data_IF_200271505119
#
_entry.id   IF_200271505119
#
_cell.length_a   1.000
_cell.length_b   1.000
_cell.length_c   1.000
_cell.angle_alpha   90.00
_cell.angle_beta   90.00
_cell.angle_gamma   90.00
#
_symmetry.space_group_name_H-M   'P 1'
#
loop_
_entity.id
_entity.type
_entity.pdbx_description
1 polymer ?
#
# COMPACT_ATOMS: atom_id res chain seq x y z
N UNK A 1 -43.11 39.09 6.97
CA UNK A 1 -43.52 38.67 5.63
C UNK A 1 -42.51 37.41 5.36
N UNK A 2 -42.72 36.62 4.96
CA UNK A 2 -42.52 35.19 4.32
C UNK A 2 -40.37 34.47 4.44
N UNK A 3 -40.04 33.58 4.97
CA UNK A 3 -38.84 33.21 4.47
C UNK A 3 -39.70 31.74 3.56
N UNK A 4 -38.43 31.80 2.32
CA UNK A 4 -38.73 31.16 1.25
C UNK A 4 -38.01 29.54 1.59
N UNK A 5 -39.02 28.50 1.82
CA UNK A 5 -38.89 27.32 2.03
C UNK A 5 -38.74 26.88 0.40
N UNK A 6 -37.33 26.20 0.18
CA UNK A 6 -37.08 24.66 -0.98
C UNK A 6 -36.47 24.16 -0.50
N UNK A 7 -36.20 22.53 -0.81
CA UNK A 7 -37.32 21.51 -0.97
C UNK A 7 -35.78 20.19 -0.68
N UNK A 8 -36.93 19.44 0.11
CA UNK A 8 -36.09 18.47 0.13
C UNK A 8 -36.30 17.34 -0.88
N UNK A 9 -35.21 16.38 -1.40
CA UNK A 9 -35.24 15.53 -2.70
C UNK A 9 -34.63 14.33 -2.52
N UNK A 10 -35.39 12.89 -2.64
CA UNK A 10 -35.16 11.94 -1.90
C UNK A 10 -34.17 11.13 -2.46
N UNK A 11 -33.06 9.84 -1.41
CA UNK A 11 -32.46 9.22 -1.79
C UNK A 11 -33.18 8.09 -2.66
N UNK A 12 -32.48 7.81 -4.09
CA UNK A 12 -32.81 7.12 -5.28
C UNK A 12 -31.83 5.64 -4.81
N UNK A 13 -32.81 4.61 -4.16
CA UNK A 13 -32.20 3.49 -4.54
C UNK A 13 -31.72 2.74 -5.64
N UNK A 14 -30.19 2.52 -5.91
CA UNK A 14 -30.56 1.30 -6.69
C UNK A 14 -30.75 -0.75 -6.47
N UNK A 15 -31.13 -0.97 -7.61
CA UNK A 15 -31.88 -2.48 -6.86
C UNK A 15 -30.44 -3.68 -7.13
N UNK A 16 -30.60 -4.25 -6.47
CA UNK A 16 -29.87 -5.56 -6.08
C UNK A 16 -30.92 -6.74 -7.35
N UNK A 17 -30.05 -7.59 -8.30
CA UNK A 17 -31.26 -8.10 -9.22
C UNK A 17 -30.61 -8.84 -10.23
N UNK A 18 -30.00 -10.32 -9.85
CA UNK A 18 -29.85 -11.61 -10.17
C UNK A 18 -29.82 -12.18 -11.90
N UNK A 19 -30.13 -13.20 -12.06
CA UNK A 19 -29.13 -13.93 -12.79
C UNK A 19 -28.99 -14.70 -14.12
N UNK A 20 -28.01 -14.09 -14.73
CA UNK A 20 -27.98 -14.38 -16.26
C UNK A 20 -27.68 -16.55 -16.42
N UNK A 21 -28.72 -17.00 -17.16
CA UNK A 21 -28.99 -18.12 -17.35
C UNK A 21 -27.75 -18.85 -17.97
N UNK A 22 -27.74 -20.13 -18.19
CA UNK A 22 -26.74 -20.90 -18.78
C UNK A 22 -28.08 -21.02 -20.17
N UNK A 23 -27.29 -21.21 -21.38
CA UNK A 23 -27.94 -21.35 -22.60
C UNK A 23 -26.83 -22.57 -23.07
N UNK A 24 -27.32 -23.91 -23.22
CA UNK A 24 -26.71 -24.53 -24.01
C UNK A 24 -27.34 -25.00 -25.58
N UNK A 25 -27.01 -24.52 -26.12
CA UNK A 25 -27.20 -25.90 -27.83
C UNK A 25 -26.80 -25.70 -28.82
N UNK A 26 -26.21 -27.09 -29.23
CA UNK A 26 -26.33 -27.31 -31.07
C UNK A 26 -24.99 -26.52 -31.82
N UNK A 27 -24.25 -27.36 -32.50
CA UNK A 27 -22.94 -27.52 -33.34
C UNK A 27 -23.45 -27.02 -34.54
N UNK A 28 -22.77 -26.33 -34.91
CA UNK A 28 -22.24 -26.74 -36.85
C UNK A 28 -21.75 -25.45 -37.66
N UNK A 29 -20.56 -25.40 -38.33
CA UNK A 29 -19.92 -24.99 -38.88
C UNK A 29 -18.78 -23.88 -38.79
N UNK A 30 -17.64 -24.54 -39.05
CA UNK A 30 -16.38 -23.96 -39.76
C UNK A 30 -16.09 -22.30 -39.34
N UNK A 31 -15.38 -21.54 -38.92
CA UNK A 31 -14.31 -20.14 -39.23
C UNK A 31 -13.00 -20.75 -38.18
N UNK A 32 -11.69 -20.76 -38.77
CA UNK A 32 -10.54 -20.34 -38.40
C UNK A 32 -10.36 -19.41 -37.74
N UNK A 33 -10.50 -18.72 -36.59
CA UNK A 33 -10.06 -17.68 -35.87
C UNK A 33 -9.50 -18.22 -34.51
N UNK A 34 -7.93 -18.04 -34.37
CA UNK A 34 -7.26 -17.98 -33.56
C UNK A 34 -7.22 -16.59 -32.95
N UNK A 35 -8.33 -16.22 -32.31
CA UNK A 35 -7.90 -15.12 -31.42
C UNK A 35 -7.69 -15.55 -29.77
N UNK A 36 -6.10 -15.35 -30.03
CA UNK A 36 -5.77 -15.63 -28.67
C UNK A 36 -5.77 -14.19 -27.48
N UNK A 37 -6.88 -13.81 -27.88
CA UNK A 37 -6.99 -12.90 -26.42
C UNK A 37 -5.95 -13.39 -25.09
N UNK A 38 -4.65 -13.40 -24.89
CA UNK A 38 -4.06 -13.78 -23.75
C UNK A 38 -4.70 -12.49 -23.38
N UNK A 39 -5.42 -12.58 -22.29
CA UNK A 39 -5.16 -11.34 -20.90
C UNK A 39 -4.38 -11.75 -20.03
N UNK A 40 -3.14 -11.49 -20.40
CA UNK A 40 -2.25 -11.93 -19.38
C UNK A 40 -2.62 -10.64 -18.09
N UNK A 41 -2.70 -11.31 -16.63
CA UNK A 41 -2.62 -9.94 -15.80
C UNK A 41 -1.41 -9.82 -15.36
N UNK A 42 -0.94 -8.71 -15.35
CA UNK A 42 0.57 -7.91 -15.42
C UNK A 42 1.11 -8.39 -13.77
N UNK A 43 2.03 -9.19 -13.94
CA UNK A 43 2.95 -9.77 -12.17
C UNK A 43 3.14 -8.61 -11.63
N UNK A 44 2.69 -7.72 -11.16
CA UNK A 44 2.88 -6.93 -10.23
C UNK A 44 1.59 -6.03 -9.15
N UNK A 45 0.84 -6.38 -9.61
CA UNK A 45 -0.75 -5.70 -8.68
C UNK A 45 -1.60 -6.73 -8.05
N UNK A 46 -1.95 -7.75 -8.32
CA UNK A 46 -2.24 -8.88 -7.39
C UNK A 46 -1.86 -9.24 -6.10
N UNK A 47 -0.49 -9.24 -6.43
CA UNK A 47 0.80 -9.82 -4.71
C UNK A 47 -0.13 -8.72 -3.36
N UNK A 48 0.07 -7.88 -3.87
CA UNK A 48 -0.05 -6.73 -2.70
C UNK A 48 -1.86 -6.81 -2.51
N UNK A 49 -2.40 -7.22 -3.40
CA UNK A 49 -4.46 -7.42 -2.88
C UNK A 49 -4.17 -8.96 -1.56
N UNK A 50 -3.19 -9.64 -1.37
CA UNK A 50 -3.12 -10.58 -0.49
C UNK A 50 -1.95 -10.82 0.49
N UNK A 51 -1.97 -9.11 0.72
CA UNK A 51 -1.13 -8.98 1.98
C UNK A 51 -1.57 -8.95 3.47
N UNK A 52 -0.73 -9.61 4.41
CA UNK A 52 -0.64 -10.22 5.84
C UNK A 52 0.29 -9.59 6.87
N UNK A 53 -0.10 -8.88 7.42
CA UNK A 53 1.11 -8.80 8.06
C UNK A 53 1.01 -9.42 9.55
N UNK A 54 2.08 -9.89 9.85
CA UNK A 54 2.28 -11.17 11.08
C UNK A 54 2.88 -10.25 12.32
N UNK A 55 3.90 -9.34 12.19
CA UNK A 55 3.99 -8.98 13.30
C UNK A 55 4.70 -7.51 13.36
N UNK A 56 4.40 -6.41 14.17
CA UNK A 56 4.95 -5.25 13.66
C UNK A 56 6.07 -4.91 15.39
N UNK A 57 6.82 -4.56 15.52
CA UNK A 57 7.82 -4.07 16.33
C UNK A 57 7.64 -2.34 16.25
N UNK A 58 7.59 -1.96 18.08
CA UNK A 58 7.66 -0.98 17.92
C UNK A 58 8.84 -0.18 17.12
N UNK A 59 8.36 1.64 17.33
CA UNK A 59 9.74 1.91 16.19
C UNK A 59 10.81 1.91 17.03
N UNK A 60 11.90 2.17 16.44
CA UNK A 60 12.97 1.66 17.03
C UNK A 60 14.21 3.35 16.13
N UNK A 61 15.00 3.78 17.21
CA UNK A 61 15.92 4.70 16.90
C UNK A 61 16.86 4.06 16.49
N UNK A 62 17.20 4.20 15.26
CA UNK A 62 18.70 3.64 14.51
C UNK A 62 19.84 4.51 14.89
N UNK A 63 20.65 3.65 15.96
CA UNK A 63 21.83 4.33 16.30
C UNK A 63 22.91 4.54 15.31
N UNK A 64 23.53 5.63 14.97
CA UNK A 64 24.71 6.17 14.16
C UNK A 64 25.72 5.80 15.64
N UNK A 65 26.34 4.45 15.53
CA UNK A 65 27.30 3.65 16.75
C UNK A 65 28.13 5.08 17.44
N UNK A 66 28.34 5.98 16.38
CA UNK A 66 29.08 7.35 16.83
C UNK A 66 29.59 7.94 18.26
N UNK A 67 28.02 8.15 18.02
CA UNK A 67 27.12 9.44 18.57
C UNK A 67 27.08 8.89 20.34
N UNK A 68 27.71 8.56 20.99
CA UNK A 68 27.31 8.36 22.26
C UNK A 68 26.20 8.88 22.85
N UNK A 69 25.37 7.84 23.17
CA UNK A 69 23.81 8.05 24.37
C UNK A 69 22.84 9.07 23.00
N UNK A 70 21.81 8.27 22.38
CA UNK A 70 20.80 9.24 22.10
C UNK A 70 19.59 9.05 22.84
N UNK A 71 19.32 10.44 23.07
CA UNK A 71 17.56 10.68 23.28
C UNK A 71 17.19 10.52 22.48
N UNK A 72 16.15 9.53 22.22
CA UNK A 72 14.93 9.01 21.53
C UNK A 72 13.94 10.41 21.10
N UNK A 73 14.00 10.68 20.06
CA UNK A 73 13.12 11.80 19.59
C UNK A 73 11.71 11.34 20.64
N UNK A 74 10.73 12.20 20.74
CA UNK A 74 9.77 12.01 21.65
C UNK A 74 8.57 11.59 20.42
N UNK A 75 8.66 12.10 19.42
CA UNK A 75 7.92 11.51 18.02
C UNK A 75 8.27 10.21 17.58
N UNK A 76 9.54 9.28 17.46
CA UNK A 76 10.01 8.06 17.75
C UNK A 76 9.36 7.66 18.24
N UNK A 77 9.04 7.58 19.60
CA UNK A 77 8.90 6.77 20.71
C UNK A 77 7.16 6.97 20.63
N UNK A 78 6.74 8.04 20.19
CA UNK A 78 4.80 7.53 19.90
C UNK A 78 4.22 7.77 18.52
N UNK A 79 5.56 7.48 17.51
CA UNK A 79 4.91 6.48 16.28
C UNK A 79 5.28 5.33 16.65
N UNK A 80 3.80 4.73 15.67
CA UNK A 80 3.36 3.17 16.41
C UNK A 80 2.58 3.16 15.08
N UNK A 81 2.53 1.98 14.40
CA UNK A 81 1.49 1.74 13.16
C UNK A 81 1.30 0.37 13.83
N UNK A 82 -0.46 -0.23 13.55
CA UNK A 82 -1.01 -1.03 13.95
C UNK A 82 -0.49 -2.23 12.78
N UNK A 83 -1.02 -3.41 12.48
CA UNK A 83 -1.20 -4.28 10.99
C UNK A 83 -2.02 -3.36 10.20
N UNK A 84 -3.18 -2.89 10.82
CA UNK A 84 -3.72 -2.73 9.67
C UNK A 84 -3.13 -1.01 8.77
N UNK A 85 -2.57 -0.48 9.67
CA UNK A 85 -1.76 0.76 9.04
C UNK A 85 -0.77 0.60 8.17
N UNK A 86 -0.08 -0.92 8.82
CA UNK A 86 1.02 -1.63 8.01
C UNK A 86 0.67 -1.62 7.01
N UNK A 87 -0.78 -2.58 6.95
CA UNK A 87 -1.01 -3.21 5.12
C UNK A 87 -1.37 -1.77 4.58
N UNK A 88 -2.06 -0.77 5.54
CA UNK A 88 -2.33 0.37 4.42
C UNK A 88 -1.40 1.16 3.94
N UNK A 89 -0.09 1.34 4.44
CA UNK A 89 0.94 1.65 4.15
C UNK A 89 1.40 1.34 2.53
N UNK A 90 1.75 -0.03 2.38
CA UNK A 90 2.18 -0.93 1.54
C UNK A 90 0.98 -0.82 0.78
N UNK A 91 -0.23 -0.41 0.24
CA UNK A 91 -1.40 -0.52 -0.47
C UNK A 91 -1.14 0.93 -1.12
N UNK A 92 -0.85 1.70 -0.15
CA UNK A 92 -0.86 3.02 -1.18
C UNK A 92 0.58 3.52 -1.33
N UNK A 93 1.66 2.76 -1.23
CA UNK A 93 3.13 3.09 -1.46
C UNK A 93 3.29 2.23 -2.92
N UNK A 94 4.05 3.27 -3.75
CA UNK A 94 4.80 2.92 -4.83
C UNK A 94 5.88 2.00 -4.66
N UNK A 95 5.90 0.69 -5.74
CA UNK A 95 7.34 0.14 -5.86
C UNK A 95 8.51 0.33 -6.71
N UNK A 96 9.37 0.61 -6.10
CA UNK A 96 10.74 0.72 -7.03
C UNK A 96 11.62 -0.39 -7.27
N UNK A 97 12.46 -0.15 -8.67
CA UNK A 97 13.84 -1.45 -8.73
C UNK A 97 14.91 -0.97 -7.67
N UNK A 98 14.69 0.30 -7.12
CA UNK A 98 16.00 0.69 -5.93
C UNK A 98 15.43 2.19 -5.67
N UNK A 99 15.33 2.55 -4.64
CA UNK A 99 15.71 3.95 -4.06
C UNK A 99 16.57 4.73 -4.27
N UNK A 100 16.70 5.69 -5.50
CA UNK A 100 17.21 6.51 -5.64
C UNK A 100 17.48 7.77 -4.26
N UNK A 101 18.40 7.59 -3.91
CA UNK A 101 19.27 8.35 -3.15
C UNK A 101 18.70 9.96 -2.94
N UNK A 102 18.40 10.43 -4.31
CA UNK A 102 17.87 11.98 -4.69
C UNK A 102 16.34 12.18 -3.95
N UNK A 103 15.44 11.04 -4.30
CA UNK A 103 14.09 11.78 -4.20
C UNK A 103 13.29 11.12 -2.54
N UNK A 104 13.53 10.49 -1.70
CA UNK A 104 13.16 10.65 -0.53
C UNK A 104 14.20 10.73 0.63
N UNK A 105 13.58 11.72 1.70
CA UNK A 105 14.16 11.52 3.00
C UNK A 105 14.47 10.66 3.77
N UNK A 106 15.34 10.60 4.68
CA UNK A 106 15.73 9.35 6.04
C UNK A 106 15.41 10.15 7.69
N UNK A 107 14.52 9.71 8.33
CA UNK A 107 14.66 9.42 9.63
C UNK A 107 15.17 8.43 9.85
N UNK A 108 15.87 8.81 11.19
CA UNK A 108 16.73 7.83 11.96
C UNK A 108 15.81 7.22 12.80
N UNK A 109 14.32 6.63 12.75
CA UNK A 109 13.67 6.06 13.11
C UNK A 109 12.90 4.82 12.31
N UNK A 110 12.85 3.49 12.41
CA UNK A 110 12.56 2.73 11.88
C UNK A 110 11.16 1.57 12.46
N UNK A 111 10.28 1.55 11.94
CA UNK A 111 9.15 0.22 12.75
C UNK A 111 9.23 -0.68 11.40
N UNK A 112 9.53 -2.14 12.10
CA UNK A 112 10.18 -3.38 11.72
C UNK A 112 8.59 -4.24 12.34
N UNK A 113 9.31 -5.64 11.18
CA UNK A 113 8.11 -6.67 11.21
C UNK A 113 8.24 -7.50 9.90
N UNK A 114 7.27 -8.57 9.78
CA UNK A 114 7.02 -9.39 9.28
C UNK A 114 5.35 -9.48 8.15
N UNK A 115 5.97 -9.79 7.44
CA UNK A 115 4.31 -10.16 6.63
C UNK A 115 4.61 -10.90 5.40
N UNK A 116 3.33 -11.89 5.38
CA UNK A 116 2.88 -12.37 3.95
C UNK A 116 2.62 -11.98 2.73
N UNK A 117 2.48 -12.11 1.31
CA UNK A 117 2.89 -11.59 0.38
C UNK A 117 2.87 -12.30 -0.58
N UNK A 118 2.40 -12.81 -2.04
CA UNK A 118 2.46 -13.95 -2.92
C UNK A 118 2.89 -15.32 -2.40
N UNK A 119 2.35 -15.59 -1.39
CA UNK A 119 3.03 -16.51 -0.57
C UNK A 119 3.93 -16.83 -0.47
N UNK A 120 4.83 -15.71 0.60
CA UNK A 120 6.12 -15.44 0.38
C UNK A 120 6.23 -14.90 1.72
N UNK A 121 7.00 -15.21 3.06
CA UNK A 121 7.37 -14.30 4.10
C UNK A 121 8.40 -13.14 4.29
N UNK A 122 8.26 -12.14 4.20
CA UNK A 122 9.22 -10.96 4.21
C UNK A 122 9.26 -10.56 5.72
N UNK A 123 10.59 -9.79 5.79
CA UNK A 123 11.08 -9.09 6.43
C UNK A 123 10.48 -7.45 6.05
N UNK A 124 10.31 -7.11 6.94
CA UNK A 124 10.10 -5.43 6.38
C UNK A 124 10.52 -4.43 7.34
N UNK A 125 10.87 -3.25 6.88
CA UNK A 125 11.11 -2.09 7.65
C UNK A 125 10.48 -0.71 6.87
N UNK A 126 10.16 0.25 7.48
CA UNK A 126 9.30 1.69 7.33
C UNK A 126 10.11 2.61 7.94
N UNK A 127 10.88 3.48 7.23
CA UNK A 127 11.39 4.61 7.61
C UNK A 127 10.20 5.35 7.73
N UNK A 128 10.40 6.18 9.12
CA UNK A 128 9.72 7.43 9.63
C UNK A 128 8.90 8.48 8.18
N UNK A 129 10.50 8.40 7.45
CA UNK A 129 10.11 9.13 6.50
C UNK A 129 9.76 8.78 5.08
N UNK A 130 8.59 7.43 4.97
CA UNK A 130 7.55 7.19 4.19
C UNK A 130 8.67 5.93 3.07
N UNK A 131 9.77 5.97 3.29
CA UNK A 131 10.56 5.06 2.52
C UNK A 131 10.33 3.38 3.47
N UNK A 132 10.42 2.58 2.95
CA UNK A 132 10.18 1.03 3.20
C UNK A 132 11.00 -0.59 2.26
N UNK A 133 11.21 -0.91 3.01
CA UNK A 133 12.06 -2.29 2.46
C UNK A 133 11.94 -3.37 2.95
N UNK A 134 11.22 -4.62 1.52
CA UNK A 134 11.08 -5.87 2.22
C UNK A 134 12.43 -6.65 1.69
N UNK A 135 12.67 -7.31 2.47
CA UNK A 135 13.67 -8.34 2.52
C UNK A 135 13.64 -10.01 2.66
N UNK A 136 13.80 -11.16 1.86
CA UNK A 136 14.19 -12.34 1.87
C UNK A 136 14.96 -12.83 1.12
N UNK A 137 15.86 -13.99 1.64
CA UNK A 137 16.81 -14.43 1.69
C UNK A 137 17.61 -13.67 0.63
N UNK A 138 17.93 -13.02 0.36
CA UNK A 138 18.87 -11.45 0.07
C UNK A 138 18.41 -11.35 -1.67
N UNK A 139 17.09 -11.18 -1.31
CA UNK A 139 16.11 -10.46 -2.19
C UNK A 139 15.87 -9.30 -1.64
N UNK A 140 15.55 -8.61 -2.30
CA UNK A 140 14.79 -6.94 -1.77
C UNK A 140 13.73 -6.55 -3.01
N UNK A 141 12.86 -5.67 -2.16
CA UNK A 141 11.84 -5.02 -2.97
C UNK A 141 11.92 -3.50 -1.99
N UNK A 142 11.68 -2.73 -2.92
CA UNK A 142 11.77 -1.04 -2.28
C UNK A 142 10.35 -0.48 -2.45
N UNK A 143 10.03 0.33 -1.77
CA UNK A 143 9.03 1.10 -1.37
C UNK A 143 8.97 2.57 -0.93
N UNK A 144 8.07 3.48 -1.60
CA UNK A 144 8.21 4.95 -0.58
C UNK A 144 6.66 5.63 -1.08
N UNK A 145 5.99 6.16 0.26
CA UNK A 145 4.73 6.23 0.47
C UNK A 145 4.98 7.55 0.56
N UNK A 146 4.54 8.63 -0.69
CA UNK A 146 4.57 10.19 -0.70
C UNK A 146 3.28 10.72 -1.26
N UNK A 147 2.02 10.09 -1.31
CA UNK A 147 0.84 10.12 -1.40
C UNK A 147 -0.08 11.25 -0.45
N UNK A 148 -0.59 11.82 -0.59
CA UNK A 148 -1.36 12.81 0.76
C UNK A 148 -2.20 11.49 1.80
N UNK A 149 -1.97 10.41 1.62
CA UNK A 149 -3.25 9.17 2.21
C UNK A 149 -1.75 8.69 3.23
N UNK A 150 -0.58 8.89 2.81
CA UNK A 150 -0.05 8.59 3.60
C UNK A 150 0.41 9.25 4.81
N UNK A 151 0.32 10.62 5.00
CA UNK A 151 0.62 11.31 5.22
C UNK A 151 0.09 10.83 7.56
N UNK A 152 -0.95 10.06 7.89
CA UNK A 152 -1.05 9.82 8.90
C UNK A 152 0.21 8.65 9.21
N UNK A 153 0.98 7.89 8.42
CA UNK A 153 0.96 6.84 8.80
C UNK A 153 2.95 7.06 9.05
N UNK A 154 3.46 8.48 8.47
CA UNK A 154 4.87 8.59 8.97
C UNK A 154 4.64 9.80 9.44
N UNK A 155 6.05 10.38 10.09
CA UNK A 155 6.56 10.92 10.62
C UNK A 155 7.02 12.30 9.65
N UNK A 156 7.08 12.18 8.40
CA UNK A 156 7.51 12.75 7.66
C UNK A 156 7.10 12.37 6.52
N UNK A 157 6.44 12.88 5.26
CA UNK A 157 5.61 13.05 4.14
C UNK A 157 6.94 13.42 3.30
N UNK A 158 7.43 12.72 2.53
CA UNK A 158 8.27 13.68 1.33
C UNK A 158 7.18 14.53 0.62
N UNK A 159 8.42 15.49 0.51
CA UNK A 159 7.83 17.48 -0.31
C UNK A 159 8.34 16.97 -1.42
N UNK A 160 7.73 16.16 -2.30
CA UNK A 160 7.67 16.97 -3.73
C UNK A 160 7.54 18.23 -4.11
N UNK A 161 7.70 19.29 -4.13
CA UNK A 161 7.40 20.50 -4.16
C UNK A 161 6.95 20.49 -5.37
N UNK A 162 5.29 20.95 -4.95
CA UNK A 162 4.09 21.11 -6.43
C UNK A 162 4.84 22.13 -7.87
N UNK A 163 4.20 21.18 -8.74
CA UNK A 163 4.46 21.57 -10.25
C UNK A 163 4.31 22.56 -10.78
#
# INVERSE_FOLDING_TARGET
MKPASAMFMPLTSFPAGAPAKALACTTLLLSLSLSACSSHPGPAVEGRRTLQVLSTSPAQLLENPESGGRQFPPACQAWQLSHAQVAQFFRLASEYPQLQHQGFDYLPCEISGELVADGQHWQYRINAAGTARWTRAGQQRYFACDAPGCAPLVLMLPDHGEP
#
